data_IF_170578057606
#
_entry.id   IF_170578057606
#
_cell.length_a   1.000
_cell.length_b   1.000
_cell.length_c   1.000
_cell.angle_alpha   90.00
_cell.angle_beta   90.00
_cell.angle_gamma   90.00
#
_symmetry.space_group_name_H-M   'P 1'
#
loop_
_entity.id
_entity.type
_entity.pdbx_description
1 polymer ?
#
# COMPACT_ATOMS: atom_id res chain seq x y z
N UNK A 1 47.88 -20.19 -1.73
CA UNK A 1 48.50 -19.08 -0.10
C UNK A 1 47.77 -17.78 -0.67
N UNK A 2 48.10 -17.13 -1.77
CA UNK A 2 47.86 -15.32 -1.87
C UNK A 2 46.22 -15.19 -1.82
N UNK A 3 45.82 -16.56 -2.44
CA UNK A 3 44.14 -16.63 -3.25
C UNK A 3 42.97 -16.38 -1.72
N UNK A 4 43.18 -17.04 -0.75
CA UNK A 4 42.62 -17.15 0.32
C UNK A 4 43.41 -16.13 1.48
N UNK A 5 44.31 -15.74 1.53
CA UNK A 5 45.13 -13.88 2.04
C UNK A 5 43.71 -13.47 1.44
N UNK A 6 43.73 -13.03 0.50
CA UNK A 6 43.15 -12.19 -0.80
C UNK A 6 41.45 -11.98 -0.25
N UNK A 7 41.08 -13.37 0.22
CA UNK A 7 39.43 -13.42 0.24
C UNK A 7 39.35 -13.14 1.70
N UNK A 8 39.96 -13.19 2.41
CA UNK A 8 40.27 -12.97 4.18
C UNK A 8 40.56 -11.34 4.21
N UNK A 9 41.08 -10.70 3.48
CA UNK A 9 41.40 -9.00 3.31
C UNK A 9 40.54 -8.85 2.83
N UNK A 10 39.28 -9.12 2.10
CA UNK A 10 38.20 -8.55 1.10
C UNK A 10 37.44 -8.46 2.39
N UNK A 11 37.19 -10.03 2.98
CA UNK A 11 35.87 -10.13 4.41
C UNK A 11 36.03 -9.29 5.72
N UNK A 12 37.43 -8.63 5.76
CA UNK A 12 37.88 -8.06 6.73
C UNK A 12 37.51 -6.74 6.33
N UNK A 13 37.90 -5.99 5.45
CA UNK A 13 37.40 -4.58 4.81
C UNK A 13 35.78 -4.54 4.83
N UNK A 14 34.97 -5.51 4.43
CA UNK A 14 33.44 -5.41 4.38
C UNK A 14 33.04 -5.71 5.96
N UNK A 15 33.55 -6.52 7.49
CA UNK A 15 33.48 -6.30 8.47
C UNK A 15 33.71 -5.10 8.83
N UNK A 16 34.67 -4.60 8.18
CA UNK A 16 35.31 -3.28 9.51
C UNK A 16 34.57 -2.09 8.14
N UNK A 17 33.81 -2.16 6.96
CA UNK A 17 32.93 -1.20 6.77
C UNK A 17 31.21 -1.38 7.27
N UNK A 18 30.63 -2.86 7.11
CA UNK A 18 29.71 -2.89 8.42
C UNK A 18 29.89 -1.97 9.95
N UNK A 19 31.11 -2.27 10.54
CA UNK A 19 31.31 -1.38 11.93
C UNK A 19 31.51 0.00 11.38
N UNK A 20 31.88 0.79 10.59
CA UNK A 20 32.36 1.96 10.63
C UNK A 20 30.74 2.36 10.03
N UNK A 21 30.12 1.94 9.44
CA UNK A 21 28.94 2.41 8.88
C UNK A 21 27.85 2.21 9.86
N UNK A 22 27.77 1.66 10.59
CA UNK A 22 27.01 1.27 11.98
C UNK A 22 27.18 2.13 13.19
N UNK A 23 28.43 2.55 13.55
CA UNK A 23 29.13 3.90 13.89
C UNK A 23 28.51 4.94 13.91
N UNK A 24 28.80 5.35 12.20
CA UNK A 24 28.24 6.41 11.96
C UNK A 24 26.82 6.21 11.10
N UNK A 25 26.11 5.32 11.95
CA UNK A 25 24.80 5.92 10.93
C UNK A 25 23.60 7.12 11.15
N UNK A 26 23.84 7.54 12.23
CA UNK A 26 23.60 9.04 12.06
C UNK A 26 24.14 9.92 11.58
N UNK A 27 25.27 10.09 10.38
CA UNK A 27 26.26 10.73 9.79
C UNK A 27 26.04 10.60 8.51
N UNK A 28 26.75 11.89 7.39
CA UNK A 28 26.68 11.38 6.03
C UNK A 28 27.46 10.40 5.38
N UNK A 29 28.64 9.64 6.45
CA UNK A 29 29.79 8.89 6.02
C UNK A 29 28.46 7.28 5.80
N UNK A 30 27.77 7.48 6.21
CA UNK A 30 26.93 6.04 6.12
C UNK A 30 26.35 5.95 4.67
N UNK A 31 25.97 7.77 4.14
CA UNK A 31 25.51 7.63 2.68
C UNK A 31 26.40 7.11 1.80
N UNK A 32 27.69 7.80 2.18
CA UNK A 32 28.63 7.33 1.19
C UNK A 32 29.11 5.95 0.76
N UNK A 33 28.76 5.02 2.41
CA UNK A 33 29.19 3.61 1.79
C UNK A 33 27.85 2.80 1.31
N UNK A 34 26.97 3.42 1.01
CA UNK A 34 25.54 2.87 0.18
C UNK A 34 25.74 2.06 -1.03
N UNK A 35 26.45 3.20 -2.06
CA UNK A 35 26.77 2.86 -3.41
C UNK A 35 27.94 1.77 -3.37
N UNK A 36 29.38 1.68 -3.05
CA UNK A 36 30.25 1.08 -3.08
C UNK A 36 29.32 -0.40 -2.42
N UNK A 37 28.77 -0.30 -1.54
CA UNK A 37 28.27 -2.03 -0.92
C UNK A 37 26.89 -2.50 -2.09
N UNK A 38 26.19 -1.39 -2.64
CA UNK A 38 25.16 -1.92 -3.50
C UNK A 38 25.94 -2.62 -4.72
N UNK A 39 27.09 -1.99 -5.41
CA UNK A 39 28.00 -1.95 -6.04
C UNK A 39 28.79 -3.41 -5.58
N UNK A 40 28.95 -3.78 -4.53
CA UNK A 40 29.24 -5.30 -4.22
C UNK A 40 28.52 -6.46 -4.11
N UNK A 41 27.37 -5.58 -3.40
CA UNK A 41 26.14 -6.75 -2.80
C UNK A 41 25.58 -7.02 -4.65
N UNK A 42 25.59 -6.66 -5.47
CA UNK A 42 25.30 -6.66 -6.92
C UNK A 42 26.44 -7.46 -8.03
N UNK A 43 27.58 -7.11 -7.67
CA UNK A 43 28.66 -8.17 -8.36
C UNK A 43 28.14 -9.65 -8.03
N UNK A 44 28.21 -10.64 -8.78
CA UNK A 44 27.62 -11.11 -9.01
C UNK A 44 28.38 -12.26 -9.55
N UNK A 45 30.02 -12.78 -9.10
CA UNK A 45 30.58 -13.82 -9.73
C UNK A 45 30.79 -14.72 -8.95
N UNK A 46 30.69 -16.10 -9.50
CA UNK A 46 30.24 -17.43 -8.61
C UNK A 46 31.63 -17.03 -7.46
N UNK A 47 32.66 -16.56 -7.74
CA UNK A 47 33.54 -16.61 -6.87
C UNK A 47 33.60 -15.68 -5.30
N UNK A 48 32.41 -14.87 -5.82
CA UNK A 48 32.66 -13.25 -4.97
C UNK A 48 30.85 -13.70 -3.83
N UNK A 49 30.35 -14.71 -4.24
CA UNK A 49 29.21 -14.95 -3.75
C UNK A 49 29.15 -14.53 -2.60
N UNK A 50 29.89 -14.86 -1.81
CA UNK A 50 30.16 -14.99 -0.41
C UNK A 50 29.98 -13.39 -0.23
N UNK A 51 31.16 -12.39 -0.94
CA UNK A 51 30.89 -10.90 -0.36
C UNK A 51 29.58 -10.33 -0.79
N UNK A 52 29.17 -10.60 -2.01
CA UNK A 52 27.83 -10.14 -2.32
C UNK A 52 26.65 -10.39 -1.03
N UNK A 53 26.75 -11.61 -0.97
CA UNK A 53 25.67 -11.79 0.48
C UNK A 53 26.00 -11.29 1.71
N UNK A 54 27.35 -11.21 2.02
CA UNK A 54 27.87 -10.57 3.66
C UNK A 54 27.58 -8.70 3.04
N UNK A 55 27.71 -7.94 1.65
CA UNK A 55 27.37 -7.11 1.85
C UNK A 55 25.98 -6.71 1.78
N UNK A 56 24.84 -7.78 1.37
CA UNK A 56 23.65 -7.91 1.27
C UNK A 56 23.06 -8.03 2.41
N UNK A 57 24.06 -8.39 3.55
CA UNK A 57 23.56 -8.35 4.84
C UNK A 57 24.10 -6.87 5.80
N UNK A 58 25.00 -6.57 5.14
CA UNK A 58 25.13 -5.41 5.40
C UNK A 58 24.14 -4.09 5.37
N UNK A 59 23.87 -4.02 4.20
CA UNK A 59 22.77 -3.57 3.72
C UNK A 59 21.69 -3.61 4.15
N UNK A 60 21.29 -4.61 4.55
CA UNK A 60 20.07 -4.84 5.13
C UNK A 60 20.32 -4.52 7.22
N UNK A 61 21.21 -5.04 7.46
CA UNK A 61 21.62 -4.69 9.06
C UNK A 61 21.58 -3.37 10.06
N UNK A 62 22.25 -2.40 8.66
CA UNK A 62 23.15 -0.90 9.17
C UNK A 62 21.77 0.08 8.66
N UNK A 63 20.80 -0.21 7.49
CA UNK A 63 19.73 0.74 7.27
C UNK A 63 18.85 0.44 7.02
N UNK A 64 18.21 -0.66 7.81
CA UNK A 64 17.25 -1.09 8.40
C UNK A 64 16.95 -0.38 10.01
N UNK A 65 17.38 -0.21 10.54
CA UNK A 65 16.84 0.63 11.55
C UNK A 65 16.18 1.89 11.64
N UNK A 66 15.33 1.83 12.22
CA UNK A 66 14.08 2.92 11.81
C UNK A 66 14.29 4.42 13.10
N UNK A 67 15.23 4.36 13.90
CA UNK A 67 15.43 5.48 14.38
C UNK A 67 17.13 6.23 14.28
N UNK A 68 17.68 5.65 13.11
CA UNK A 68 19.49 6.28 12.37
C UNK A 68 19.14 7.09 11.73
N UNK A 69 18.32 8.35 12.11
CA UNK A 69 17.80 9.55 11.59
C UNK A 69 19.68 10.76 11.34
N UNK A 70 19.64 11.18 10.47
CA UNK A 70 20.88 11.93 10.34
C UNK A 70 20.69 13.38 10.89
N UNK A 71 21.30 13.99 11.67
CA UNK A 71 20.97 15.38 12.28
C UNK A 71 21.34 16.53 11.38
N UNK A 72 22.36 16.24 10.96
CA UNK A 72 23.12 17.70 9.92
C UNK A 72 23.21 16.53 8.73
N UNK A 73 22.17 16.75 8.07
CA UNK A 73 21.88 16.04 6.66
C UNK A 73 22.45 17.20 5.45
N UNK A 74 23.62 15.80 4.35
CA UNK A 74 23.87 16.29 3.37
C UNK A 74 22.81 16.38 2.39
N UNK A 75 21.77 17.08 1.82
CA UNK A 75 20.71 17.08 1.15
C UNK A 75 20.94 16.81 -0.19
N UNK A 76 22.13 17.33 -0.88
CA UNK A 76 22.79 16.97 -2.19
C UNK A 76 22.66 15.52 -2.07
N UNK A 77 23.78 15.16 -1.53
CA UNK A 77 24.61 13.67 -1.77
C UNK A 77 23.46 12.81 -1.10
N UNK A 78 22.42 13.00 -0.29
CA UNK A 78 21.16 12.01 -0.05
C UNK A 78 20.26 11.80 -1.02
N UNK A 79 20.53 13.00 -1.89
CA UNK A 79 19.27 13.22 -3.12
C UNK A 79 20.02 12.50 -4.58
N UNK A 80 21.34 12.35 -4.11
CA UNK A 80 22.05 12.09 -5.19
C UNK A 80 22.26 10.66 -5.20
N UNK A 81 22.16 9.90 -4.08
CA UNK A 81 22.56 8.79 -3.71
C UNK A 81 21.27 7.77 -3.97
N UNK A 82 20.19 8.80 -3.65
CA UNK A 82 18.81 7.97 -4.28
C UNK A 82 18.43 8.14 -5.27
N UNK A 83 18.63 9.13 -6.08
CA UNK A 83 18.74 9.01 -7.43
C UNK A 83 19.63 7.57 -8.44
N UNK A 84 20.83 7.94 -7.77
CA UNK A 84 21.86 6.58 -8.59
C UNK A 84 21.83 5.05 -7.57
N UNK A 85 20.83 5.04 -6.70
CA UNK A 85 20.14 3.82 -6.39
C UNK A 85 19.00 3.21 -7.49
N UNK A 86 17.83 4.00 -7.97
CA UNK A 86 16.95 4.31 -8.63
C UNK A 86 17.46 3.45 -9.41
N UNK A 87 18.17 4.33 -10.48
CA UNK A 87 18.82 4.44 -11.47
C UNK A 87 19.51 3.11 -12.03
N UNK A 88 20.52 2.78 -10.86
CA UNK A 88 20.77 1.20 -10.88
C UNK A 88 20.15 -0.03 -10.83
N UNK A 89 19.33 0.22 -9.92
CA UNK A 89 17.93 -0.96 -9.58
C UNK A 89 17.56 -1.07 -10.88
N UNK A 90 16.93 -0.17 -11.74
CA UNK A 90 16.87 -0.33 -13.15
C UNK A 90 17.60 -1.30 -14.03
N UNK A 91 18.77 -1.22 -14.20
CA UNK A 91 20.05 -1.92 -14.96
C UNK A 91 20.24 -2.99 -14.40
N UNK A 92 20.04 -3.41 -13.23
CA UNK A 92 21.11 -4.75 -12.40
C UNK A 92 20.27 -5.72 -12.67
N UNK A 93 21.04 -7.07 -13.20
CA UNK A 93 20.25 -8.23 -13.80
C UNK A 93 20.88 -9.50 -12.58
N UNK A 94 20.04 -10.94 -12.20
CA UNK A 94 20.28 -11.48 -11.17
C UNK A 94 20.92 -11.35 -10.36
N UNK A 95 20.29 -10.20 -9.50
CA UNK A 95 20.24 -9.70 -8.02
C UNK A 95 18.59 -9.80 -7.26
N UNK A 96 18.75 -10.30 -6.20
CA UNK A 96 17.80 -9.31 -5.81
C UNK A 96 17.09 -8.08 -5.00
N UNK A 97 17.11 -7.24 -6.34
CA UNK A 97 16.63 -6.10 -6.06
C UNK A 97 16.00 -5.49 -4.83
N UNK A 98 15.19 -6.35 -3.93
CA UNK A 98 14.35 -5.80 -3.14
C UNK A 98 15.25 -5.58 -1.62
N UNK A 99 16.17 -6.76 -1.66
CA UNK A 99 16.88 -7.27 -0.79
C UNK A 99 18.00 -6.54 -0.49
N UNK A 100 18.74 -5.75 -2.10
CA UNK A 100 20.08 -4.92 -1.99
C UNK A 100 19.68 -3.41 -1.49
N UNK A 101 18.39 -2.80 -2.59
CA UNK A 101 18.14 -2.03 -2.83
C UNK A 101 17.08 -0.80 -1.96
N UNK A 102 16.24 -1.96 -1.65
CA UNK A 102 15.15 -1.31 -0.13
C UNK A 102 15.58 -0.88 0.72
N UNK A 103 16.56 -1.62 1.67
CA UNK A 103 16.90 -1.29 2.82
C UNK A 103 17.33 0.80 2.64
N UNK A 104 18.96 1.02 1.79
CA UNK A 104 19.34 1.66 1.50
C UNK A 104 18.92 3.13 1.38
N UNK A 105 17.39 2.62 0.50
CA UNK A 105 16.16 3.60 -0.22
C UNK A 105 15.30 3.90 0.74
N UNK A 106 15.00 2.60 1.84
CA UNK A 106 14.03 3.31 2.62
C UNK A 106 15.35 4.22 4.03
N UNK A 107 16.46 4.33 4.05
CA UNK A 107 16.99 5.20 4.90
C UNK A 107 17.20 6.29 4.32
N UNK A 108 17.69 6.99 2.85
CA UNK A 108 17.59 7.74 2.26
C UNK A 108 16.14 8.93 2.87
N UNK A 109 15.02 8.18 2.11
CA UNK A 109 14.01 8.73 2.07
C UNK A 109 13.58 9.29 3.37
N UNK A 110 13.91 7.99 4.56
CA UNK A 110 13.13 8.98 5.67
C UNK A 110 14.07 10.26 6.06
N UNK A 111 15.60 9.94 5.62
CA UNK A 111 16.35 11.30 6.13
C UNK A 111 15.97 12.45 4.96
N UNK A 112 15.83 12.52 3.70
CA UNK A 112 14.79 13.63 2.94
C UNK A 112 13.88 13.79 3.55
N UNK A 113 12.71 12.77 4.15
CA UNK A 113 11.89 12.94 4.30
C UNK A 113 11.78 14.01 5.74
N UNK A 114 12.42 13.83 7.04
CA UNK A 114 12.95 14.39 7.61
C UNK A 114 13.29 16.09 7.64
N UNK A 115 13.96 15.94 6.55
CA UNK A 115 14.83 17.73 6.14
C UNK A 115 13.34 18.04 5.21
N UNK A 116 12.38 17.58 5.38
CA UNK A 116 11.32 18.62 4.45
C UNK A 116 11.45 17.77 3.12
N UNK A 117 12.46 17.37 2.56
CA UNK A 117 12.61 17.38 1.24
C UNK A 117 11.41 16.30 0.21
N UNK A 118 10.30 16.56 0.68
CA UNK A 118 9.14 15.89 -0.31
C UNK A 118 9.35 16.15 -1.45
N UNK A 119 9.85 16.81 -2.08
CA UNK A 119 9.32 17.29 -4.05
C UNK A 119 10.61 16.37 -4.79
N UNK A 120 11.50 16.62 -4.19
CA UNK A 120 12.88 15.69 -4.45
C UNK A 120 12.50 13.74 -4.28
N UNK A 121 11.84 13.80 -3.36
CA UNK A 121 11.53 12.20 -3.38
C UNK A 121 10.28 11.89 -3.98
N UNK A 122 9.44 12.97 -4.44
CA UNK A 122 7.84 12.84 -5.17
C UNK A 122 8.44 12.86 -6.96
N UNK A 123 9.51 13.01 -7.38
CA UNK A 123 9.99 13.33 -8.20
C UNK A 123 10.94 12.24 -8.56
N UNK A 124 11.38 11.26 -7.65
CA UNK A 124 11.87 10.48 -8.11
C UNK A 124 11.14 9.00 -8.30
N UNK A 125 10.38 9.09 -7.39
CA UNK A 125 9.07 8.06 -7.14
C UNK A 125 8.52 8.26 -8.17
N UNK A 126 7.98 9.15 -8.77
CA UNK A 126 7.08 9.61 -9.83
C UNK A 126 7.72 9.12 -11.00
N UNK A 127 9.43 9.17 -11.33
CA UNK A 127 9.54 8.93 -11.78
C UNK A 127 9.86 6.93 -12.57
N UNK A 128 9.79 6.51 -10.87
CA UNK A 128 10.32 5.58 -11.16
C UNK A 128 8.75 4.11 -10.88
N UNK A 129 7.74 4.93 -10.67
CA UNK A 129 6.18 4.59 -11.13
C UNK A 129 6.54 4.47 -12.53
N UNK A 130 6.36 5.63 -12.60
CA UNK A 130 5.98 5.68 -14.44
C UNK A 130 6.41 4.53 -15.04
N UNK A 131 8.30 4.23 -15.01
CA UNK A 131 8.76 3.21 -15.45
C UNK A 131 8.50 1.91 -15.25
N UNK A 132 7.69 1.63 -14.14
CA UNK A 132 7.08 0.37 -13.80
C UNK A 132 6.19 0.50 -14.38
N UNK A 133 5.26 0.73 -14.86
CA UNK A 133 4.05 0.77 -15.48
C UNK A 133 3.74 0.65 -16.96
N UNK A 134 4.63 1.97 -17.48
CA UNK A 134 5.07 2.05 -18.87
C UNK A 134 5.86 1.07 -19.68
N UNK A 135 6.90 0.81 -18.27
CA UNK A 135 8.25 -0.27 -19.44
C UNK A 135 7.70 -1.89 -18.78
N UNK A 136 7.45 -2.53 -20.42
CA UNK A 136 7.27 -4.16 -20.59
C UNK A 136 8.15 -4.84 -18.72
N UNK A 137 9.31 -4.49 -19.13
CA UNK A 137 10.65 -5.25 -19.04
C UNK A 137 10.83 -4.42 -17.92
N UNK A 138 10.24 -2.93 -17.02
CA UNK A 138 10.71 -2.70 -15.99
C UNK A 138 11.74 -3.88 -14.67
N UNK A 139 12.67 -3.84 -13.73
CA UNK A 139 13.27 -4.57 -13.35
C UNK A 139 13.07 -4.57 -12.46
N UNK A 140 12.47 -3.07 -11.68
CA UNK A 140 12.19 -2.44 -10.47
C UNK A 140 10.93 -3.67 -9.74
N UNK A 141 10.67 -3.92 -8.79
CA UNK A 141 9.97 -4.91 -7.96
C UNK A 141 9.03 -3.89 -7.43
N UNK A 142 7.37 -4.47 -7.99
CA UNK A 142 6.60 -3.07 -7.13
C UNK A 142 6.94 -2.92 -5.44
N UNK A 143 7.36 -4.28 -5.02
CA UNK A 143 8.22 -3.82 -3.48
C UNK A 143 8.26 -2.57 -3.23
N UNK A 144 9.01 -2.63 -3.94
CA UNK A 144 10.22 -0.91 -3.63
C UNK A 144 8.88 0.17 -3.23
N UNK A 145 8.22 0.45 -4.24
CA UNK A 145 6.90 1.30 -4.35
C UNK A 145 5.98 1.41 -3.24
N UNK A 146 5.21 -0.61 -2.61
CA UNK A 146 4.52 -0.32 -1.91
C UNK A 146 5.64 -0.25 -0.31
N UNK A 147 7.15 -0.64 -0.73
CA UNK A 147 7.77 -0.28 0.64
C UNK A 147 8.00 1.57 1.07
N UNK A 148 7.94 2.07 -0.34
CA UNK A 148 8.13 3.48 0.07
C UNK A 148 6.51 4.11 0.82
N UNK A 149 5.24 3.69 0.15
CA UNK A 149 4.03 4.21 0.71
C UNK A 149 3.80 3.69 1.97
N UNK A 150 4.24 2.20 2.78
CA UNK A 150 4.44 2.06 4.04
C UNK A 150 5.16 2.83 4.96
N UNK A 151 6.38 3.43 4.71
CA UNK A 151 7.58 4.02 5.02
C UNK A 151 7.40 5.65 5.55
N UNK A 152 6.92 6.42 4.27
CA UNK A 152 6.71 7.53 4.31
C UNK A 152 5.35 7.91 3.67
N UNK A 153 4.45 7.53 4.27
CA UNK A 153 3.01 7.73 4.18
C UNK A 153 2.39 8.96 3.51
N UNK A 154 2.81 10.18 4.52
CA UNK A 154 2.56 11.84 3.79
C UNK A 154 3.11 11.69 2.27
N UNK A 155 4.40 11.94 2.90
CA UNK A 155 5.06 11.46 1.26
C UNK A 155 4.79 11.19 -0.01
N UNK A 156 4.34 9.78 0.08
CA UNK A 156 3.52 8.72 -0.77
C UNK A 156 2.53 9.01 -1.07
N UNK A 157 1.45 9.95 0.12
CA UNK A 157 0.32 10.65 -0.58
C UNK A 157 0.46 11.51 -1.78
N UNK A 158 1.36 12.00 -2.23
CA UNK A 158 1.44 13.22 -3.06
C UNK A 158 1.86 12.77 -4.06
N UNK A 159 1.51 10.79 -4.22
CA UNK A 159 1.48 10.43 -5.96
C UNK A 159 0.42 9.80 -6.05
N UNK A 160 -0.99 10.69 -5.01
CA UNK A 160 -2.21 9.71 -5.45
C UNK A 160 -2.74 10.25 -6.90
N UNK A 161 -2.72 10.90 -7.53
CA UNK A 161 -2.88 11.73 -8.38
C UNK A 161 -2.64 11.06 -9.95
N UNK A 162 -1.50 10.63 -9.63
CA UNK A 162 -0.44 10.07 -10.67
C UNK A 162 -1.24 8.23 -10.61
N UNK A 163 -1.29 7.73 -9.08
CA UNK A 163 -1.40 6.84 -9.13
C UNK A 163 -3.01 6.45 -9.90
N UNK A 164 -3.56 7.20 -9.79
CA UNK A 164 -5.18 7.01 -10.15
C UNK A 164 -5.37 7.41 -11.36
N UNK A 165 -4.18 7.78 -12.56
CA UNK A 165 -3.94 7.75 -13.65
C UNK A 165 -3.52 6.79 -14.28
N UNK A 166 -2.89 5.87 -13.28
CA UNK A 166 -1.95 4.67 -13.15
C UNK A 166 -3.17 3.77 -13.53
N UNK A 167 -4.13 3.87 -12.95
CA UNK A 167 -5.26 2.63 -12.92
C UNK A 167 -6.12 2.83 -14.04
N UNK A 168 -5.97 3.58 -15.01
CA UNK A 168 -6.71 3.67 -16.55
C UNK A 168 -6.60 2.59 -17.25
N UNK A 169 -7.89 2.15 -17.68
CA UNK A 169 -7.61 1.00 -18.76
C UNK A 169 -6.60 1.67 -19.99
N UNK A 170 -5.53 1.33 -20.67
CA UNK A 170 -4.30 1.31 -21.69
C UNK A 170 -3.25 2.37 -21.42
N UNK A 171 -3.53 2.76 -19.87
CA UNK A 171 -2.09 3.50 -19.52
C UNK A 171 -0.89 2.59 -19.20
N UNK A 172 -1.54 1.42 -18.65
CA UNK A 172 -0.64 0.42 -18.52
C UNK A 172 -0.10 -0.33 -19.71
N UNK A 173 1.32 -0.65 -19.75
CA UNK A 173 1.48 -1.71 -21.05
C UNK A 173 1.28 -2.78 -20.93
N UNK A 174 0.43 -3.44 -19.51
CA UNK A 174 0.45 -4.62 -19.49
C UNK A 174 -1.03 -4.45 -18.40
N UNK A 175 -2.03 -5.21 -18.39
CA UNK A 175 -2.80 -5.84 -17.62
C UNK A 175 -2.17 -5.83 -15.87
N UNK A 176 -1.57 -7.10 -15.99
CA UNK A 176 -1.17 -7.15 -14.91
C UNK A 176 -0.45 -6.16 -14.29
N UNK A 177 0.08 -4.77 -15.04
CA UNK A 177 0.50 -3.66 -14.40
C UNK A 177 -0.18 -2.58 -14.00
N UNK A 178 -1.49 -2.37 -14.66
CA UNK A 178 -2.68 -2.07 -14.14
C UNK A 178 -3.48 -2.81 -12.64
N UNK A 179 -3.26 -3.84 -12.85
CA UNK A 179 -3.99 -4.64 -11.09
C UNK A 179 -3.00 -4.34 -10.37
N UNK A 180 -1.14 -4.43 -10.82
CA UNK A 180 -0.85 -3.97 -9.70
C UNK A 180 -0.38 -2.36 -9.04
N UNK A 181 -0.87 -1.32 -9.75
CA UNK A 181 -1.28 0.19 -9.78
C UNK A 181 -2.66 -0.02 -9.06
N UNK A 182 -3.82 -0.69 -8.99
CA UNK A 182 -4.54 -0.77 -8.07
C UNK A 182 -4.20 -1.16 -6.79
N UNK A 183 -3.04 -2.44 -6.73
CA UNK A 183 -2.86 -2.96 -5.45
C UNK A 183 -2.07 -1.67 -4.66
N UNK A 184 -1.22 -0.65 -5.82
CA UNK A 184 -0.44 0.42 -4.56
C UNK A 184 -1.66 1.57 -4.41
N UNK A 185 -2.29 1.90 -4.95
CA UNK A 185 -3.64 2.81 -4.85
C UNK A 185 -4.56 2.21 -3.91
N UNK A 186 -4.65 0.93 -3.14
CA UNK A 186 -5.27 0.64 -2.33
C UNK A 186 -4.43 0.66 -1.17
N UNK A 187 -3.32 -0.18 -1.55
CA UNK A 187 -2.15 0.49 -0.39
C UNK A 187 -1.80 1.69 0.44
N UNK A 188 -2.40 2.74 -0.80
CA UNK A 188 -2.13 4.18 -0.29
C UNK A 188 -3.13 4.79 0.62
N UNK A 189 -4.37 4.30 0.37
CA UNK A 189 -5.40 4.80 1.17
C UNK A 189 -5.45 4.43 2.31
N UNK A 190 -5.06 3.04 2.12
CA UNK A 190 -4.98 1.95 3.79
C UNK A 190 -3.80 2.84 4.63
N UNK A 191 -2.32 3.07 4.11
CA UNK A 191 -1.84 3.58 4.53
C UNK A 191 -2.25 5.43 5.00
N UNK A 192 -2.70 5.82 4.38
CA UNK A 192 -3.34 7.24 4.48
C UNK A 192 -4.32 7.07 5.71
N UNK A 193 -4.86 6.28 5.86
CA UNK A 193 -5.87 6.04 6.74
C UNK A 193 -5.34 5.47 8.56
N UNK A 194 -3.80 5.25 8.44
CA UNK A 194 -3.37 5.49 9.93
C UNK A 194 -3.53 6.80 10.78
N UNK A 195 -4.00 6.30 11.88
CA UNK A 195 -3.66 7.54 12.80
C UNK A 195 -2.72 8.58 12.78
N UNK A 196 -1.91 8.12 12.19
CA UNK A 196 0.11 9.46 12.21
C UNK A 196 0.35 9.19 10.96
N UNK A 197 -0.55 9.25 9.93
CA UNK A 197 -0.72 9.44 8.51
C UNK A 197 -0.33 11.02 8.36
N UNK A 198 -1.04 11.88 9.10
CA UNK A 198 -1.01 13.24 8.47
C UNK A 198 -1.58 13.85 7.59
N UNK A 199 -2.31 12.70 6.53
CA UNK A 199 -3.08 13.07 5.38
C UNK A 199 -4.63 12.95 5.80
N UNK A 200 -5.10 12.34 6.74
CA UNK A 200 -6.33 11.46 6.98
C UNK A 200 -7.20 12.25 6.58
N UNK A 201 -7.93 13.81 6.58
CA UNK A 201 -8.37 14.31 6.24
C UNK A 201 -8.85 14.62 4.88
N UNK A 202 -7.52 14.65 3.97
CA UNK A 202 -7.73 14.64 2.39
C UNK A 202 -8.47 13.55 1.99
N UNK A 203 -8.47 12.45 2.62
CA UNK A 203 -8.91 10.98 2.18
C UNK A 203 -10.20 11.09 1.65
N UNK A 204 -11.53 11.61 2.29
CA UNK A 204 -13.16 11.91 1.46
C UNK A 204 -12.91 12.30 0.44
N UNK A 205 -12.12 13.81 0.36
CA UNK A 205 -12.19 14.25 -1.58
C UNK A 205 -11.48 13.19 -2.37
N UNK A 206 -10.25 12.50 -1.73
CA UNK A 206 -9.62 11.68 -2.81
C UNK A 206 -10.23 10.37 -3.46
N UNK A 207 -11.45 10.12 -2.33
CA UNK A 207 -12.69 8.68 -2.48
C UNK A 207 -13.24 8.72 -3.93
N UNK A 208 -13.61 9.97 -4.52
CA UNK A 208 -14.18 10.45 -5.92
C UNK A 208 -13.07 9.64 -6.67
N UNK A 209 -12.58 10.25 -7.01
CA UNK A 209 -11.39 9.68 -8.81
C UNK A 209 -10.93 8.46 -8.09
N UNK A 210 -10.95 7.71 -7.18
CA UNK A 210 -10.65 6.18 -6.61
C UNK A 210 -11.93 5.36 -7.36
N UNK A 211 -12.88 5.44 -6.56
CA UNK A 211 -14.28 5.42 -7.19
C UNK A 211 -14.38 5.40 -8.91
N UNK A 212 -14.11 6.27 -8.98
CA UNK A 212 -14.34 6.73 -11.18
C UNK A 212 -13.01 5.61 -11.55
N UNK A 213 -11.37 5.68 -11.21
CA UNK A 213 -10.50 4.52 -11.83
C UNK A 213 -11.13 3.15 -11.57
N UNK A 214 -11.86 2.77 -10.30
CA UNK A 214 -12.42 0.96 -10.43
C UNK A 214 -13.35 1.06 -11.15
N UNK A 215 -14.69 1.93 -11.45
CA UNK A 215 -15.58 2.04 -11.92
C UNK A 215 -15.11 2.10 -13.64
N UNK A 216 -14.01 2.64 -13.95
CA UNK A 216 -13.39 2.56 -15.65
C UNK A 216 -12.87 1.09 -15.76
N UNK A 217 -12.58 0.52 -15.08
CA UNK A 217 -11.94 -0.77 -14.97
C UNK A 217 -12.63 -1.83 -15.56
N UNK A 218 -14.13 -1.52 -14.32
CA UNK A 218 -14.90 -2.68 -14.57
C UNK A 218 -15.77 -2.49 -15.35
N UNK A 219 -16.01 -1.08 -16.03
CA UNK A 219 -16.90 -0.88 -16.90
C UNK A 219 -16.26 -1.31 -18.35
N UNK A 220 -14.97 -1.40 -18.31
CA UNK A 220 -14.00 -1.87 -19.67
C UNK A 220 -14.27 -3.08 -20.07
N UNK A 221 -13.99 -3.90 -18.69
CA UNK A 221 -14.23 -5.51 -19.13
C UNK A 221 -15.44 -5.91 -18.98
N UNK A 222 -16.38 -5.13 -18.31
CA UNK A 222 -18.24 -5.88 -19.22
C UNK A 222 -18.22 -5.23 -20.18
N UNK A 223 -17.83 -4.31 -20.68
CA UNK A 223 -18.28 -3.68 -22.67
C UNK A 223 -17.38 -4.32 -23.63
N UNK A 224 -16.00 -4.96 -23.48
CA UNK A 224 -14.97 -5.34 -24.47
C UNK A 224 -15.67 -7.16 -24.37
N UNK A 225 -15.84 -7.29 -25.68
CA UNK A 225 -16.22 -8.67 -26.26
C UNK A 225 -15.21 -10.06 -25.77
N UNK A 226 -13.77 -9.26 -25.71
CA UNK A 226 -12.54 -10.00 -25.31
C UNK A 226 -12.46 -9.29 -23.75
N UNK A 227 -12.56 -10.59 -22.96
CA UNK A 227 -11.60 -9.73 -21.52
C UNK A 227 -10.40 -10.25 -21.34
N UNK A 228 -10.03 -8.34 -21.21
CA UNK A 228 -8.19 -8.61 -21.26
C UNK A 228 -7.92 -9.07 -19.89
N UNK A 229 -9.11 -8.71 -18.85
CA UNK A 229 -8.82 -9.43 -17.76
C UNK A 229 -8.94 -11.00 -17.23
N UNK A 230 -8.14 -11.78 -17.17
CA UNK A 230 -8.37 -13.32 -16.32
C UNK A 230 -9.60 -12.84 -14.82
N UNK A 231 -10.19 -13.88 -14.94
CA UNK A 231 -10.94 -13.99 -14.02
C UNK A 231 -10.59 -13.71 -12.33
N UNK A 232 -9.41 -14.29 -12.26
CA UNK A 232 -8.34 -14.07 -10.81
C UNK A 232 -7.66 -12.61 -10.80
N UNK A 233 -7.86 -11.93 -12.08
CA UNK A 233 -7.00 -10.59 -12.30
C UNK A 233 -8.54 -9.91 -11.62
N UNK A 234 -9.33 -10.28 -12.60
CA UNK A 234 -10.64 -9.51 -11.73
C UNK A 234 -10.85 -9.44 -10.59
N UNK A 235 -10.72 -10.62 -9.95
CA UNK A 235 -11.52 -11.08 -8.21
C UNK A 235 -10.30 -10.12 -7.37
N UNK A 236 -8.78 -9.95 -8.12
CA UNK A 236 -7.65 -9.12 -7.21
C UNK A 236 -8.18 -7.63 -7.49
N UNK A 237 -8.48 -7.31 -8.52
CA UNK A 237 -8.90 -6.02 -8.36
C UNK A 237 -10.09 -5.57 -7.64
N UNK A 238 -11.44 -6.53 -7.21
CA UNK A 238 -12.13 -6.63 -6.52
C UNK A 238 -12.08 -6.52 -4.93
N UNK A 239 -11.21 -7.25 -4.78
CA UNK A 239 -10.35 -7.32 -3.35
C UNK A 239 -9.76 -6.61 -3.42
N UNK A 240 -8.80 -5.74 -3.63
CA UNK A 240 -8.70 -3.96 -3.20
C UNK A 240 -9.51 -3.02 -3.25
N UNK A 241 -10.41 -3.00 -3.95
CA UNK A 241 -11.17 -2.06 -3.90
C UNK A 241 -12.72 -2.58 -2.39
N UNK A 242 -12.56 -3.84 -2.10
CA UNK A 242 -13.00 -4.10 -0.78
C UNK A 242 -12.18 -3.76 0.34
N UNK A 243 -11.03 -4.01 0.48
CA UNK A 243 -10.15 -3.52 1.04
C UNK A 243 -10.19 -1.79 1.47
N UNK A 244 -10.33 -1.19 0.43
CA UNK A 244 -10.77 -0.10 0.23
C UNK A 244 -11.95 0.63 0.96
N UNK A 245 -12.92 0.50 0.25
CA UNK A 245 -14.20 0.51 0.87
C UNK A 245 -14.62 0.33 2.44
N UNK A 246 -14.35 -0.87 2.79
CA UNK A 246 -14.25 -1.46 4.61
C UNK A 246 -13.13 -0.39 4.91
N UNK A 247 -12.06 0.12 4.70
CA UNK A 247 -11.53 1.00 5.92
C UNK A 247 -12.00 2.13 5.74
N UNK A 248 -12.82 2.86 4.59
CA UNK A 248 -12.92 4.05 4.56
C UNK A 248 -14.62 4.01 4.95
N UNK A 249 -15.16 3.40 5.50
CA UNK A 249 -16.60 2.87 5.59
C UNK A 249 -16.69 3.34 6.98
N UNK A 250 -17.09 4.96 6.99
CA UNK A 250 -17.12 5.58 8.18
C UNK A 250 -18.73 6.70 6.95
N UNK A 251 -19.36 7.51 8.61
CA UNK A 251 -20.80 7.73 8.03
C UNK A 251 -20.28 8.60 7.07
N UNK A 252 -19.16 9.08 6.65
CA UNK A 252 -19.19 10.88 6.15
C UNK A 252 -18.25 10.26 4.70
N UNK A 253 -17.51 9.14 4.74
CA UNK A 253 -17.67 8.74 3.17
C UNK A 253 -18.25 7.36 3.00
N UNK A 254 -19.25 7.18 3.20
CA UNK A 254 -20.31 5.78 2.74
C UNK A 254 -20.98 7.02 1.61
N UNK A 255 -21.51 8.11 1.77
CA UNK A 255 -22.64 8.59 0.58
C UNK A 255 -21.37 8.78 -0.86
N UNK A 256 -20.34 8.69 -0.67
CA UNK A 256 -19.39 9.05 -2.15
C UNK A 256 -19.55 7.45 -2.44
N UNK A 257 -19.63 6.02 -1.94
CA UNK A 257 -19.30 4.66 -2.48
C UNK A 257 -21.21 3.98 -2.66
N UNK A 258 -22.16 5.14 -1.84
CA UNK A 258 -23.64 5.01 -2.29
C UNK A 258 -24.20 5.62 -3.83
N UNK A 259 -23.57 7.16 -3.48
CA UNK A 259 -23.61 7.43 -4.62
C UNK A 259 -23.38 7.22 -5.79
N UNK A 260 -22.25 6.48 -6.16
CA UNK A 260 -21.78 6.05 -7.67
C UNK A 260 -22.91 5.00 -7.28
N UNK A 261 -24.14 5.16 -8.12
CA UNK A 261 -24.97 4.06 -8.77
C UNK A 261 -24.30 3.03 -9.59
N UNK A 262 -23.51 3.46 -10.51
CA UNK A 262 -22.58 2.47 -11.44
C UNK A 262 -21.88 1.78 -10.93
N UNK A 263 -21.37 1.74 -9.29
CA UNK A 263 -20.43 0.96 -8.72
C UNK A 263 -21.16 -0.27 -8.89
N UNK A 264 -22.69 0.02 -7.92
CA UNK A 264 -23.43 -1.27 -7.82
C UNK A 264 -24.16 -1.25 -8.95
N UNK A 265 -24.13 -1.34 -10.14
CA UNK A 265 -25.00 -1.63 -11.22
C UNK A 265 -23.80 -2.56 -11.69
N UNK A 266 -22.34 -1.70 -12.10
CA UNK A 266 -21.61 -2.73 -12.37
C UNK A 266 -21.02 -4.20 -12.04
N UNK A 267 -21.20 -4.16 -10.48
CA UNK A 267 -21.16 -5.06 -9.68
C UNK A 267 -21.75 -6.52 -10.25
N UNK A 268 -23.25 -6.03 -10.58
CA UNK A 268 -24.31 -7.14 -10.70
C UNK A 268 -24.67 -7.35 -11.93
N UNK A 269 -23.83 -6.62 -12.97
CA UNK A 269 -23.78 -6.72 -14.48
C UNK A 269 -22.49 -7.63 -14.38
N UNK A 270 -21.37 -7.35 -14.16
CA UNK A 270 -20.39 -8.53 -13.85
C UNK A 270 -20.42 -9.71 -13.30
N UNK A 271 -21.24 -10.00 -12.25
CA UNK A 271 -21.54 -11.30 -11.87
C UNK A 271 -22.62 -11.77 -12.69
N UNK A 272 -23.45 -11.68 -13.38
CA UNK A 272 -24.36 -11.91 -14.06
C UNK A 272 -23.33 -12.67 -15.48
N UNK A 273 -22.34 -11.58 -16.11
CA UNK A 273 -21.69 -12.32 -16.81
C UNK A 273 -20.48 -12.92 -17.15
N UNK A 274 -20.03 -12.74 -15.74
CA UNK A 274 -19.00 -13.60 -15.28
C UNK A 274 -19.67 -14.45 -14.01
N UNK A 275 -19.78 -15.90 -14.37
CA UNK A 275 -20.41 -17.16 -13.67
C UNK A 275 -19.49 -17.42 -12.89
N UNK A 276 -18.00 -16.97 -12.50
CA UNK A 276 -17.48 -17.54 -11.34
C UNK A 276 -17.62 -17.28 -10.17
N UNK A 277 -18.06 -18.52 -9.36
CA UNK A 277 -17.95 -18.88 -7.88
C UNK A 277 -17.46 -18.01 -7.01
N UNK A 278 -15.77 -17.46 -6.80
CA UNK A 278 -14.97 -17.35 -6.58
C UNK A 278 -15.02 -15.80 -6.38
N UNK A 279 -15.23 -14.94 -7.38
CA UNK A 279 -15.99 -13.55 -7.97
C UNK A 279 -16.96 -13.21 -7.32
N UNK A 280 -17.79 -13.91 -7.76
CA UNK A 280 -19.24 -13.60 -7.08
C UNK A 280 -19.44 -13.43 -5.63
N UNK A 281 -18.45 -14.27 -4.92
CA UNK A 281 -18.30 -14.26 -3.51
C UNK A 281 -17.86 -13.15 -2.86
N UNK A 282 -17.02 -12.39 -3.55
CA UNK A 282 -16.15 -10.81 -3.74
C UNK A 282 -17.10 -9.41 -3.94
N UNK A 283 -17.75 -10.13 -4.74
CA UNK A 283 -18.64 -8.96 -5.44
C UNK A 283 -20.44 -9.00 -4.25
N UNK A 284 -20.58 -10.09 -3.55
CA UNK A 284 -21.49 -10.34 -2.83
C UNK A 284 -21.37 -9.36 -1.59
N UNK A 285 -20.20 -9.73 -1.25
CA UNK A 285 -19.54 -8.94 0.30
C UNK A 285 -19.40 -7.33 -0.22
N UNK A 286 -18.86 -7.05 -1.22
CA UNK A 286 -18.75 -5.68 -1.78
C UNK A 286 -20.42 -5.28 -1.72
N UNK A 287 -21.55 -5.68 -2.58
CA UNK A 287 -22.33 -5.29 -2.28
C UNK A 287 -23.62 -5.29 -0.99
N UNK A 288 -22.82 -6.52 -0.42
CA UNK A 288 -23.31 -5.89 1.52
C UNK A 288 -23.08 -4.82 1.91
N UNK A 289 -21.62 -4.83 1.98
CA UNK A 289 -20.88 -3.30 2.31
C UNK A 289 -21.64 -2.22 1.85
N UNK A 290 -21.75 -1.58 0.81
CA UNK A 290 -22.43 -0.67 0.01
C UNK A 290 -24.01 -0.27 0.18
N UNK A 291 -24.85 -1.64 -0.08
CA UNK A 291 -26.11 -1.49 0.62
C UNK A 291 -26.71 -1.32 1.82
N UNK A 292 -25.83 -2.02 2.73
CA UNK A 292 -26.32 -1.86 4.56
C UNK A 292 -27.36 -0.71 5.05
N UNK A 293 -26.49 0.31 4.30
CA UNK A 293 -27.22 1.63 4.58
C UNK A 293 -28.87 1.64 3.49
N UNK A 294 -28.73 1.21 2.57
CA UNK A 294 -29.97 1.13 2.24
C UNK A 294 -31.37 0.60 2.65
N UNK A 295 -31.02 -0.49 3.39
CA UNK A 295 -31.62 -1.19 4.44
C UNK A 295 -32.08 -0.29 5.79
N UNK A 296 -31.26 0.22 6.49
CA UNK A 296 -30.75 1.14 7.42
C UNK A 296 -31.98 2.44 7.25
N UNK A 297 -31.47 3.03 6.04
CA UNK A 297 -32.71 4.34 5.72
C UNK A 297 -33.74 3.95 5.38
N UNK A 298 -34.33 2.34 4.98
CA UNK A 298 -35.80 2.45 4.84
C UNK A 298 -36.55 2.17 6.57
N UNK A 299 -35.27 1.27 6.93
CA UNK A 299 -36.12 1.38 8.63
C UNK A 299 -36.25 2.18 9.47
N UNK A 300 -35.66 3.24 9.14
CA UNK A 300 -35.75 4.40 10.38
C UNK A 300 -37.41 5.44 9.42
N UNK A 301 -37.39 5.29 7.97
CA UNK A 301 -38.21 5.87 7.50
C UNK A 301 -39.58 5.38 7.34
N UNK A 302 -39.82 3.78 8.10
CA UNK A 302 -40.79 3.12 8.24
C UNK A 302 -41.16 3.10 9.93
N UNK A 303 -40.21 3.44 10.98
CA UNK A 303 -40.40 3.91 12.42
C UNK A 303 -40.99 5.12 12.61
N UNK A 304 -40.67 6.14 11.59
CA UNK A 304 -40.85 7.73 11.78
C UNK A 304 -42.38 7.51 11.29
N UNK A 305 -42.99 6.86 10.48
CA UNK A 305 -43.99 6.41 9.73
C UNK A 305 -44.95 5.79 10.46
N UNK A 306 -44.67 4.98 11.60
CA UNK A 306 -45.32 4.07 12.57
C UNK A 306 -45.43 5.05 14.05
N UNK A 307 -44.81 6.18 14.06
CA UNK A 307 -45.22 6.61 15.24
C UNK A 307 -45.87 8.41 15.25
N UNK A 308 -46.83 8.54 14.06
CA UNK A 308 -46.84 9.66 13.54
C UNK A 308 -48.69 9.25 13.58
N UNK A 309 -49.22 8.46 13.92
CA UNK A 309 -50.49 7.76 14.09
C UNK A 309 -51.06 7.34 15.90
N UNK A 310 -50.74 8.38 16.46
CA UNK A 310 -51.91 8.10 17.81
C UNK A 310 -51.80 9.64 18.69
N UNK A 311 -53.13 9.76 18.80
CA UNK A 311 -53.78 10.90 19.28
C UNK A 311 -53.08 10.52 20.79
N UNK A 312 -52.50 11.66 21.58
CA UNK A 312 -52.32 11.57 22.99
C UNK A 312 -53.45 11.79 24.50
N UNK A 313 -53.82 11.60 24.73
CA UNK A 313 -53.51 11.93 26.39
C UNK A 313 -54.61 10.99 27.29
N UNK A 314 -54.46 11.20 29.14
CA UNK A 314 -53.34 11.41 29.40
C UNK A 314 -53.15 10.71 30.69
N UNK A 315 -52.33 11.04 31.46
CA UNK A 315 -51.78 10.38 32.45
C UNK A 315 -53.05 10.42 34.12
N UNK A 316 -52.42 8.80 34.79
CA UNK A 316 -52.65 8.97 36.32
C UNK A 316 -51.32 8.61 36.75
N UNK A 317 -50.96 8.79 37.62
CA UNK A 317 -49.43 8.67 38.82
C UNK A 317 -50.45 7.24 39.56
N UNK A 318 -49.47 6.07 40.06
CA UNK A 318 -48.38 6.17 40.87
C UNK A 318 -48.08 4.83 41.67
N UNK A 319 -46.99 4.74 42.10
CA UNK A 319 -46.81 3.57 43.09
C UNK A 319 -46.15 2.57 42.48
N UNK A 320 -44.00 2.70 42.87
CA UNK A 320 -43.40 2.03 44.19
C UNK A 320 -42.82 0.66 43.48
N UNK A 321 -41.60 0.54 43.77
CA UNK A 321 -40.92 -0.76 44.84
C UNK A 321 -40.26 -1.88 43.74
N UNK A 322 -39.05 -2.11 43.91
CA UNK A 322 -38.36 -3.10 44.31
C UNK A 322 -37.99 -4.16 43.30
N UNK A 323 -36.65 -5.05 42.90
CA UNK A 323 -36.15 -6.01 42.81
C UNK A 323 -36.76 -7.24 41.89
N UNK A 324 -35.22 -7.33 41.27
CA UNK A 324 -34.50 -8.76 41.01
C UNK A 324 -33.73 -9.07 39.92
N UNK A 325 -32.76 -9.41 39.94
CA UNK A 325 -32.07 -10.10 38.97
C UNK A 325 -31.77 -11.54 40.10
N UNK A 326 -31.65 -12.91 39.32
CA UNK A 326 -30.17 -12.61 38.68
C UNK A 326 -30.56 -14.03 37.75
N UNK A 327 -29.27 -14.38 36.69
CA UNK A 327 -28.57 -15.61 36.27
C UNK A 327 -29.01 -16.40 35.01
N UNK A 328 -28.37 -16.77 34.00
CA UNK A 328 -27.19 -17.83 34.27
C UNK A 328 -26.50 -18.21 32.69
N UNK A 329 -24.83 -18.26 33.24
CA UNK A 329 -24.09 -18.41 32.02
C UNK A 329 -24.59 -20.23 31.25
N UNK A 330 -24.18 -20.40 30.23
CA UNK A 330 -23.30 -21.62 29.97
C UNK A 330 -22.50 -21.65 28.99
N UNK A 331 -21.02 -22.06 29.26
CA UNK A 331 -19.78 -22.41 28.15
C UNK A 331 -20.03 -23.88 27.98
N UNK A 332 -19.24 -24.48 27.45
CA UNK A 332 -18.40 -25.55 26.32
C UNK A 332 -18.29 -26.11 25.07
N UNK A 333 -17.97 -26.95 24.56
CA UNK A 333 -16.38 -27.13 24.58
C UNK A 333 -15.74 -27.58 23.54
N UNK A 334 -14.59 -27.55 23.22
CA UNK A 334 -13.15 -28.33 22.28
C UNK A 334 -13.08 -29.35 22.78
N UNK A 335 -12.76 -30.04 21.56
CA UNK A 335 -12.71 -31.64 20.89
C UNK A 335 -11.55 -32.02 20.43
N UNK A 336 -10.80 -32.23 20.87
CA UNK A 336 -9.11 -33.14 20.41
C UNK A 336 -9.02 -32.92 18.68
#
# INVERSE_FOLDING_TARGET
GAQRQATLFKTRVVDFIETFVKRNARTNYAIKAIMPLVSLAAASSRDEDHMSKKATKVLKTAFSKTDDLIDDLDISLASEALKTLHETAKKVHGVDIASVFNPPTRYLVRNLARAGKHDVIQEEYVALLNDYIKHKQSKVPVQTLEDFIRTVPACAWRLRSRLVECCKPGESSKVFRQVQAMRLLKDLVISASAPNSGVKEEIPDFLSPVAVAFSDVLSSECNSKDSDMSSAQLREVLQHLSAIVRKTHNKDANDIWTAHETLSSLLTRLKEEKKSKPLNQVIDALLKVIGAENASKRSRKRKQRETASVPALPNTEDATDLSSQPKKKKKRARKE
#
